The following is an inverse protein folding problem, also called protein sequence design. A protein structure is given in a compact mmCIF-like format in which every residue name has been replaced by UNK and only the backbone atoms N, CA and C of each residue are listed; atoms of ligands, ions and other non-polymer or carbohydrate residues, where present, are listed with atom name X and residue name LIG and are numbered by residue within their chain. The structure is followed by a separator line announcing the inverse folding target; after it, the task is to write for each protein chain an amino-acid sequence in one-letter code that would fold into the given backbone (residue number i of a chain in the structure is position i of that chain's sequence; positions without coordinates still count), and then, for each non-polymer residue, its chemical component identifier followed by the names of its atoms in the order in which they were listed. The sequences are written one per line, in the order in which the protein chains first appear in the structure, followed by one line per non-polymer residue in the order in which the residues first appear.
data_IF_283490225165
#
_entry.id   IF_283490225165
#
_cell.length_a   1.000
_cell.length_b   1.000
_cell.length_c   1.000
_cell.angle_alpha   90.00
_cell.angle_beta   90.00
_cell.angle_gamma   90.00
#
_symmetry.space_group_name_H-M   'P 1'
#
loop_
_entity.id
_entity.type
_entity.pdbx_description
1 polymer ?
#
# COMPACT_ATOMS: atom_id res chain seq x y z
N UNK A 1 15.78 2.40 1.77
CA UNK A 1 15.01 1.87 2.55
C UNK A 1 13.53 1.87 1.54
N UNK A 2 12.56 0.91 1.50
CA UNK A 2 11.39 0.97 0.39
C UNK A 2 10.34 1.00 1.10
N UNK A 3 9.62 1.96 1.17
CA UNK A 3 8.08 1.92 2.06
C UNK A 3 6.64 1.21 0.70
N UNK A 4 6.40 0.20 1.23
CA UNK A 4 4.92 -0.04 0.55
C UNK A 4 4.25 -0.12 1.36
N UNK A 5 3.00 0.76 0.31
CA UNK A 5 2.23 1.14 0.78
C UNK A 5 0.73 0.28 0.22
N UNK A 6 0.04 -0.53 0.73
CA UNK A 6 -1.00 -0.82 0.36
C UNK A 6 -2.36 -0.17 0.14
N UNK A 7 -3.17 0.58 -0.40
CA UNK A 7 -4.27 1.47 -0.58
C UNK A 7 -5.04 1.02 -0.16
N UNK A 8 -6.21 1.81 1.25
CA UNK A 8 -7.50 1.26 1.39
C UNK A 8 -7.12 0.31 2.12
N UNK A 9 -8.19 -0.15 2.91
CA UNK A 9 -8.54 -1.06 3.85
C UNK A 9 -9.20 -0.78 4.86
N UNK A 10 -9.73 -2.26 5.46
CA UNK A 10 -10.60 -2.24 6.66
C UNK A 10 -12.10 -1.57 5.93
N UNK A 11 -12.18 -0.75 6.55
CA UNK A 11 -13.34 0.07 6.00
C UNK A 11 -13.61 0.88 5.27
N UNK A 12 -12.17 1.19 4.73
CA UNK A 12 -12.25 1.47 3.34
C UNK A 12 -11.73 0.74 2.43
N UNK A 13 -12.75 0.37 1.68
CA UNK A 13 -12.76 -1.01 0.52
C UNK A 13 -11.91 -0.06 -0.65
N UNK A 14 -11.74 0.91 -1.11
CA UNK A 14 -11.21 1.77 -2.23
C UNK A 14 -12.46 1.46 -3.44
N UNK A 15 -12.49 1.39 -5.13
CA UNK A 15 -13.16 0.56 -5.92
C UNK A 15 -13.36 -0.31 -5.64
N UNK A 16 -14.70 -0.58 -6.53
CA UNK A 16 -15.05 -2.42 -6.24
C UNK A 16 -15.95 -2.09 -7.45
N UNK A 17 -15.40 -3.53 -7.88
CA UNK A 17 -16.07 -3.68 -9.80
C UNK A 17 -16.39 -5.39 -9.79
N UNK A 18 -17.42 -5.56 -9.63
CA UNK A 18 -18.18 -7.04 -9.16
C UNK A 18 -17.77 -7.89 -8.18
N UNK A 19 -16.73 -9.09 -7.99
CA UNK A 19 -15.96 -9.43 -7.27
C UNK A 19 -14.83 -8.69 -7.00
N UNK A 20 -14.51 -7.82 -7.27
CA UNK A 20 -13.20 -7.36 -7.52
C UNK A 20 -12.87 -5.98 -6.59
N UNK A 21 -12.61 -5.96 -5.12
CA UNK A 21 -12.32 -4.90 -4.49
C UNK A 21 -11.21 -4.58 -3.75
N UNK A 22 -10.65 -3.39 -3.92
CA UNK A 22 -9.36 -2.51 -4.28
C UNK A 22 -8.97 -2.93 -2.84
N UNK A 23 -9.09 -2.60 -1.99
CA UNK A 23 -8.35 -3.08 -0.83
C UNK A 23 -7.98 -4.08 -0.76
N UNK A 24 -8.61 -5.29 -1.45
CA UNK A 24 -8.19 -7.03 -1.10
C UNK A 24 -6.65 -6.93 -2.19
N UNK A 25 -6.68 -6.44 -3.66
CA UNK A 25 -5.57 -6.31 -4.36
C UNK A 25 -4.90 -5.88 -4.13
N UNK A 26 -4.75 -4.64 -3.36
CA UNK A 26 -3.70 -3.92 -3.24
C UNK A 26 -3.02 -4.27 -2.00
N UNK A 27 -3.75 -5.10 -1.15
CA UNK A 27 -3.01 -6.01 0.30
C UNK A 27 -2.13 -7.11 -0.27
N UNK A 28 -2.67 -7.66 -1.62
CA UNK A 28 -1.36 -8.87 -1.73
C UNK A 28 -0.70 -8.77 -3.03
N UNK A 29 -0.82 -7.85 -3.62
CA UNK A 29 0.34 -6.86 -3.83
C UNK A 29 1.50 -6.33 -3.66
N UNK A 30 0.86 -5.23 -2.35
CA UNK A 30 2.00 -4.85 -1.44
C UNK A 30 2.57 -6.09 -0.75
N UNK A 31 2.02 -6.88 0.03
CA UNK A 31 2.32 -8.24 0.15
C UNK A 31 3.40 -8.94 -0.30
N UNK A 32 3.34 -9.34 -1.51
CA UNK A 32 4.10 -10.01 -2.24
C UNK A 32 5.90 -8.66 -2.73
N UNK A 33 5.61 -7.62 -3.13
CA UNK A 33 6.32 -6.84 -2.94
C UNK A 33 7.43 -6.34 -1.74
N UNK A 34 6.68 -6.58 -0.72
CA UNK A 34 7.42 -6.60 0.88
C UNK A 34 8.11 -7.64 0.60
N UNK A 35 7.90 -8.92 0.69
CA UNK A 35 8.47 -10.44 0.62
C UNK A 35 9.29 -10.31 -0.60
N UNK A 36 9.15 -9.75 -1.32
CA UNK A 36 10.40 -9.80 -2.53
C UNK A 36 12.02 -8.63 -2.28
N UNK A 37 11.42 -7.83 -1.68
CA UNK A 37 12.19 -7.08 -1.32
C UNK A 37 13.21 -7.27 0.04
N UNK A 38 12.43 -7.98 0.60
CA UNK A 38 13.04 -8.18 2.29
C UNK A 38 14.15 -9.72 1.44
N UNK A 39 13.62 -10.94 0.67
CA UNK A 39 14.05 -11.48 -0.14
C UNK A 39 15.37 -10.77 -0.96
N UNK A 40 15.32 -10.05 -1.36
CA UNK A 40 16.64 -9.29 -1.72
C UNK A 40 17.48 -8.71 -0.92
N UNK A 41 17.10 -8.46 0.18
CA UNK A 41 18.08 -8.15 1.85
C UNK A 41 17.57 -6.54 1.33
N UNK A 42 16.76 -5.90 0.48
CA UNK A 42 16.26 -4.45 0.98
C UNK A 42 15.48 -3.91 1.98
N UNK A 43 16.30 -3.45 2.83
CA UNK A 43 15.22 -2.54 3.81
C UNK A 43 14.20 -2.11 3.60
N UNK A 44 12.72 -2.88 3.86
CA UNK A 44 11.55 -2.69 3.62
C UNK A 44 10.00 -2.36 4.86
N UNK A 45 9.71 -1.40 4.75
CA UNK A 45 8.69 -1.29 5.78
C UNK A 45 7.25 -1.16 4.69
N UNK A 46 5.77 -1.97 5.14
CA UNK A 46 4.45 -2.14 4.80
C UNK A 46 3.84 -1.36 5.47
N UNK A 47 2.72 -0.78 4.69
CA UNK A 47 1.89 0.09 5.80
C UNK A 47 0.83 -0.81 6.86
N UNK A 48 0.64 -1.95 6.23
CA UNK A 48 -0.63 -2.67 6.56
C UNK A 48 -0.17 -3.99 6.27
N UNK A 49 -0.51 -5.08 6.94
CA UNK A 49 0.08 -6.46 6.51
C UNK A 49 -1.66 -7.28 6.23
N UNK A 50 -2.98 -6.74 6.89
CA UNK A 50 -4.04 -6.85 6.99
C UNK A 50 -5.17 -6.10 6.34
N UNK A 51 -6.02 -6.99 6.36
CA UNK A 51 -7.57 -6.19 6.29
C UNK A 51 -8.16 -4.89 7.13
N UNK A 52 -7.08 -3.70 7.59
CA UNK A 52 -7.03 -3.05 8.62
C UNK A 52 -7.18 -1.81 8.25
N UNK A 53 -8.11 -0.81 8.75
CA UNK A 53 -8.74 0.51 8.73
C UNK A 53 -6.91 1.11 8.82
N UNK A 54 -6.58 2.25 7.31
CA UNK A 54 -5.90 3.19 7.93
C UNK A 54 -6.21 4.60 7.52
N UNK A 55 -6.23 5.47 8.23
CA UNK A 55 -6.72 6.42 7.45
C UNK A 55 -5.62 7.42 6.76
N UNK A 56 -6.09 8.65 6.31
CA UNK A 56 -4.45 9.13 6.00
C UNK A 56 -3.54 9.57 6.90
N UNK A 57 -4.04 10.24 7.91
CA UNK A 57 -3.27 10.20 8.69
C UNK A 57 -2.59 9.27 9.67
N UNK A 58 -3.06 7.94 10.08
CA UNK A 58 -2.26 7.04 10.46
C UNK A 58 -1.34 6.28 9.25
N UNK A 59 -1.85 6.16 7.82
CA UNK A 59 -0.89 5.89 6.84
C UNK A 59 0.45 6.84 6.65
N UNK A 60 0.34 7.92 6.59
CA UNK A 60 1.42 9.26 7.15
C UNK A 60 1.98 8.78 7.93
N UNK A 61 1.66 8.49 8.97
CA UNK A 61 2.29 8.31 10.33
C UNK A 61 3.22 7.02 10.17
N UNK A 62 2.84 5.92 9.17
CA UNK A 62 4.11 5.06 9.18
C UNK A 62 4.71 5.44 8.40
N UNK A 63 4.61 6.33 7.11
CA UNK A 63 5.15 6.28 5.84
C UNK A 63 6.59 7.75 6.17
N UNK A 64 6.26 8.80 7.20
CA UNK A 64 7.08 9.72 7.35
C UNK A 64 8.23 9.55 8.39
N UNK A 65 8.15 8.51 9.28
CA UNK A 65 9.33 8.48 9.98
C UNK A 65 10.18 7.46 9.65
N UNK A 66 9.92 6.76 8.41
CA UNK A 66 10.66 5.81 7.57
C UNK A 66 11.40 6.64 6.32
N UNK A 67 10.76 7.83 6.44
CA UNK A 67 11.44 8.18 4.85
C UNK A 67 12.73 9.61 5.98
N UNK A 68 13.93 8.64 5.60
CA UNK A 68 15.02 9.54 6.67
C UNK A 68 16.21 9.89 5.53
N UNK A 69 16.22 9.83 4.31
CA UNK A 69 17.38 10.57 2.99
C UNK A 69 16.38 10.30 2.21
N UNK A 70 17.07 11.00 0.88
CA UNK A 70 15.92 11.09 -0.85
C UNK A 70 16.63 10.04 -1.41
N UNK A 71 17.37 8.71 -1.04
CA UNK A 71 16.63 7.72 -1.47
C UNK A 71 16.61 6.90 -0.83
N UNK A 72 14.92 7.17 -0.29
CA UNK A 72 14.18 5.99 0.15
C UNK A 72 12.96 6.32 -0.61
N UNK A 73 12.03 5.32 -1.06
CA UNK A 73 11.27 5.11 -2.00
C UNK A 73 9.98 5.03 -1.19
N UNK A 74 9.03 5.69 -1.78
CA UNK A 74 7.13 5.19 -1.35
C UNK A 74 6.70 4.65 -2.60
N UNK A 75 6.26 2.86 -2.50
CA UNK A 75 5.17 2.41 -3.54
C UNK A 75 3.77 2.34 -3.07
N UNK A 76 3.13 2.84 -3.78
CA UNK A 76 1.89 3.43 -3.42
C UNK A 76 1.37 2.36 -4.10
N UNK A 77 0.34 1.48 -3.83
CA UNK A 77 -0.17 0.30 -4.51
C UNK A 77 -2.00 0.53 -4.83
N UNK A 78 -2.77 1.11 -5.86
CA UNK A 78 -4.04 1.30 -6.37
C UNK A 78 -4.02 0.74 -7.43
N UNK A 79 -5.38 0.52 -7.49
CA UNK A 79 -6.34 -0.25 -8.79
C UNK A 79 -6.84 1.26 -9.30
N UNK A 80 -6.66 1.31 -10.69
CA UNK A 80 -7.37 2.38 -10.75
C UNK A 80 -8.95 2.54 -10.98
N UNK A 81 -10.14 3.76 -10.53
CA UNK A 81 -11.31 3.25 -10.54
C UNK A 81 -11.70 2.83 -12.07
N UNK A 82 -13.00 2.45 -12.28
CA UNK A 82 -13.56 1.97 -13.61
C UNK A 82 -14.62 3.42 -14.14
N UNK A 83 -14.85 3.18 -15.54
CA UNK A 83 -15.41 4.37 -16.06
C UNK A 83 -13.99 5.15 -16.18
N UNK A 84 -12.76 4.89 -16.67
CA UNK A 84 -11.79 6.22 -17.37
C UNK A 84 -11.52 7.00 -16.35
N UNK A 85 -11.95 6.96 -14.95
CA UNK A 85 -11.40 8.41 -13.94
C UNK A 85 -9.79 7.48 -13.37
N UNK A 86 -8.96 8.48 -13.48
CA UNK A 86 -7.72 8.20 -12.49
C UNK A 86 -7.40 9.31 -11.63
N UNK A 87 -7.21 8.48 -10.45
CA UNK A 87 -7.05 9.46 -9.67
C UNK A 87 -5.52 9.06 -9.02
#
# INVERSE_FOLDING_TARGET
MVIVDAGHGGTDPGSSNGDIIEKDYTLKIANYMYNRFKDLGIPTVITRTEDVTLNPTDRINVITPNITSSDDIVISNHLNAGGGEFT
#
